data_IF_001464959340
#
_entry.id   IF_001464959340
#
_cell.length_a   1.000
_cell.length_b   1.000
_cell.length_c   1.000
_cell.angle_alpha   90.00
_cell.angle_beta   90.00
_cell.angle_gamma   90.00
#
_symmetry.space_group_name_H-M   'P 1'
#
loop_
_entity.id
_entity.type
_entity.pdbx_description
1 polymer ?
#
# COMPACT_ATOMS: atom_id res chain seq x y z
N UNK A 1 18.57 15.37 -3.02
CA UNK A 1 17.26 14.57 -2.70
C UNK A 1 16.67 14.08 -4.04
N UNK A 2 16.58 12.85 -5.02
CA UNK A 2 16.32 12.94 -6.33
C UNK A 2 14.96 11.89 -6.15
N UNK A 3 13.69 12.25 -5.61
CA UNK A 3 12.72 11.24 -5.17
C UNK A 3 11.91 11.20 -6.30
N UNK A 4 11.00 10.38 -6.74
CA UNK A 4 9.95 9.56 -7.46
C UNK A 4 8.72 9.61 -6.63
N UNK A 5 7.94 9.78 -7.60
CA UNK A 5 6.13 9.33 -7.19
C UNK A 5 6.06 8.51 -7.94
N UNK A 6 5.26 7.49 -7.09
CA UNK A 6 4.61 5.87 -7.31
C UNK A 6 3.11 6.09 -7.41
N UNK A 7 2.37 5.81 -8.55
CA UNK A 7 0.88 5.41 -8.64
C UNK A 7 0.29 3.95 -9.19
N UNK A 8 0.61 3.54 -7.76
CA UNK A 8 -0.20 1.79 -8.17
C UNK A 8 -1.92 2.28 -8.67
N UNK A 9 -2.35 1.37 -9.56
CA UNK A 9 -3.60 1.46 -10.10
C UNK A 9 -4.02 0.64 -10.87
N UNK A 10 -5.32 -0.20 -10.40
CA UNK A 10 -5.96 -1.56 -10.99
C UNK A 10 -7.49 -0.92 -11.88
N UNK A 11 -6.98 -1.91 -13.16
CA UNK A 11 -8.04 -1.21 -14.01
C UNK A 11 -9.07 -2.27 -14.57
N UNK A 12 -10.27 -2.37 -14.64
CA UNK A 12 -11.11 -3.79 -14.71
C UNK A 12 -12.46 -3.16 -16.09
N UNK A 13 -12.88 -4.43 -16.82
CA UNK A 13 -14.13 -3.89 -17.70
C UNK A 13 -15.10 -3.12 -16.48
N UNK A 14 -15.36 -3.60 -15.26
CA UNK A 14 -16.87 -3.37 -14.82
C UNK A 14 -16.03 -3.31 -13.24
N UNK A 15 -16.65 -2.17 -11.81
CA UNK A 15 -16.42 -2.37 -11.06
C UNK A 15 -16.62 -4.02 -10.21
N UNK A 16 -15.48 -4.43 -9.43
CA UNK A 16 -15.61 -6.05 -9.27
C UNK A 16 -15.65 -6.01 -7.62
N UNK A 17 -15.90 -6.46 -6.56
CA UNK A 17 -15.42 -6.87 -5.92
C UNK A 17 -15.09 -8.07 -5.61
N UNK A 18 -13.87 -8.45 -4.96
CA UNK A 18 -13.68 -9.82 -4.92
C UNK A 18 -14.50 -10.77 -3.96
N UNK A 19 -14.52 -12.55 -4.41
CA UNK A 19 -15.19 -13.31 -4.02
C UNK A 19 -14.81 -13.89 -2.61
N UNK A 20 -15.90 -13.96 -2.01
CA UNK A 20 -15.52 -14.48 -0.29
C UNK A 20 -14.78 -16.00 -0.69
N UNK A 21 -13.42 -15.67 0.18
CA UNK A 21 -12.11 -16.54 0.31
C UNK A 21 -10.91 -15.96 -0.97
N UNK A 22 -11.52 -15.45 -1.43
CA UNK A 22 -10.61 -15.15 -2.80
C UNK A 22 -9.73 -13.82 -2.19
N UNK A 23 -8.28 -13.81 -1.93
CA UNK A 23 -7.04 -13.33 -0.99
C UNK A 23 -6.58 -12.45 -1.89
N UNK A 24 -6.19 -11.08 -1.75
CA UNK A 24 -5.48 -10.05 -2.24
C UNK A 24 -6.10 -9.32 -3.55
N UNK A 25 -7.43 -9.35 -3.15
CA UNK A 25 -8.16 -9.08 -4.58
C UNK A 25 -8.43 -7.69 -4.05
N UNK A 26 -7.97 -6.28 -5.10
CA UNK A 26 -8.58 -4.85 -4.95
C UNK A 26 -9.78 -5.17 -4.48
N UNK A 27 -9.80 -4.02 -3.67
CA UNK A 27 -11.03 -3.01 -2.96
C UNK A 27 -11.68 -2.50 -4.51
N UNK A 28 -10.98 -1.78 -4.81
CA UNK A 28 -11.56 -0.88 -5.84
C UNK A 28 -11.02 -1.59 -7.38
N UNK A 29 -11.75 -1.02 -8.40
CA UNK A 29 -11.27 -1.21 -9.65
C UNK A 29 -11.53 -0.13 -10.41
N UNK A 30 -11.04 0.66 -11.18
CA UNK A 30 -11.18 1.86 -12.11
C UNK A 30 -12.12 0.88 -13.60
N UNK A 31 -13.53 1.30 -13.88
CA UNK A 31 -13.91 0.66 -15.11
C UNK A 31 -13.43 1.31 -15.93
N UNK A 32 -13.33 0.21 -17.23
CA UNK A 32 -12.02 0.78 -18.12
C UNK A 32 -13.49 1.90 -18.85
N UNK A 33 -14.36 1.92 -19.48
CA UNK A 33 -15.60 2.38 -19.65
C UNK A 33 -15.75 4.12 -18.70
N UNK A 34 -15.03 4.50 -17.70
CA UNK A 34 -15.42 5.70 -16.95
C UNK A 34 -14.91 6.50 -17.60
N UNK A 35 -15.93 7.66 -17.57
CA UNK A 35 -15.16 8.90 -18.40
C UNK A 35 -14.16 9.71 -18.11
N UNK A 36 -14.34 10.07 -16.79
CA UNK A 36 -12.94 10.54 -16.17
C UNK A 36 -12.28 9.75 -15.25
N UNK A 37 -11.72 8.91 -15.51
CA UNK A 37 -10.61 7.69 -15.05
C UNK A 37 -10.15 9.03 -13.37
N UNK A 38 -9.95 8.16 -12.25
CA UNK A 38 -9.44 9.04 -11.18
C UNK A 38 -8.00 9.29 -11.25
N UNK A 39 -7.34 8.33 -12.20
CA UNK A 39 -5.47 8.64 -12.65
C UNK A 39 -5.50 10.09 -13.37
N UNK A 40 -6.54 10.18 -13.98
CA UNK A 40 -6.38 11.73 -15.39
C UNK A 40 -6.42 13.21 -14.41
N UNK A 41 -7.77 12.84 -12.99
CA UNK A 41 -7.82 14.13 -11.95
C UNK A 41 -6.17 13.81 -10.84
N UNK A 42 -5.66 12.77 -10.42
CA UNK A 42 -4.29 12.68 -10.16
C UNK A 42 -3.57 13.19 -10.81
N UNK A 43 -3.08 13.05 -11.69
CA UNK A 43 -2.01 13.70 -12.59
C UNK A 43 -2.39 14.64 -12.88
N UNK A 44 -3.30 15.30 -13.34
CA UNK A 44 -4.01 16.76 -13.34
C UNK A 44 -3.57 17.44 -11.88
N UNK A 45 -3.57 16.89 -10.50
CA UNK A 45 -3.26 17.74 -9.57
C UNK A 45 -1.46 18.00 -9.21
N UNK A 46 -1.11 16.49 -9.82
CA UNK A 46 0.91 16.74 -9.97
C UNK A 46 1.19 17.67 -11.16
N UNK A 47 0.59 18.35 -11.86
CA UNK A 47 1.25 18.94 -13.14
C UNK A 47 1.59 20.80 -11.93
N UNK A 48 0.56 21.13 -11.08
CA UNK A 48 0.68 22.36 -10.18
C UNK A 48 1.56 21.90 -8.78
N UNK A 49 2.42 20.87 -8.97
CA UNK A 49 3.32 20.21 -7.45
C UNK A 49 4.86 21.07 -8.29
N UNK A 50 5.36 21.33 -7.67
CA UNK A 50 6.99 21.81 -7.94
C UNK A 50 8.06 20.50 -7.25
N UNK A 51 8.76 20.75 -8.41
CA UNK A 51 9.84 19.49 -8.08
C UNK A 51 9.44 17.95 -8.69
N UNK A 52 8.56 18.05 -9.38
CA UNK A 52 7.99 16.66 -9.79
C UNK A 52 8.93 16.05 -11.36
N UNK A 53 10.16 15.57 -11.20
CA UNK A 53 11.02 14.87 -12.43
C UNK A 53 10.21 13.83 -12.89
N UNK A 54 9.80 12.65 -12.72
CA UNK A 54 8.72 11.78 -12.87
C UNK A 54 8.06 10.96 -11.90
N UNK A 55 7.19 10.37 -12.63
CA UNK A 55 5.98 9.88 -12.31
C UNK A 55 5.75 8.33 -12.79
N UNK A 56 6.38 7.46 -12.08
CA UNK A 56 5.66 5.81 -12.34
C UNK A 56 4.22 5.23 -11.96
N UNK A 57 3.82 4.83 -12.90
CA UNK A 57 2.51 4.59 -13.15
C UNK A 57 2.37 2.87 -13.05
N UNK A 58 1.84 2.37 -12.35
CA UNK A 58 1.50 0.79 -12.46
C UNK A 58 0.42 0.04 -12.54
N UNK A 59 0.75 -0.13 -13.85
CA UNK A 59 -0.74 -0.65 -14.10
C UNK A 59 -1.07 -2.05 -13.46
N UNK A 60 -2.19 -2.35 -13.20
CA UNK A 60 -2.32 -3.88 -13.00
C UNK A 60 -3.82 -3.43 -13.75
N UNK A 61 -4.11 -4.17 -14.50
CA UNK A 61 -5.31 -4.73 -15.23
C UNK A 61 -5.82 -6.23 -15.52
N UNK A 62 -6.83 -6.23 -15.52
CA UNK A 62 -7.50 -7.33 -15.55
C UNK A 62 -7.45 -7.99 -16.75
N UNK A 63 -7.06 -9.45 -17.03
CA UNK A 63 -6.82 -10.09 -18.45
C UNK A 63 -7.50 -9.60 -19.51
N UNK A 64 -8.79 -9.64 -19.28
CA UNK A 64 -9.90 -9.45 -20.24
C UNK A 64 -9.52 -7.80 -20.88
N UNK A 65 -9.43 -7.07 -20.15
CA UNK A 65 -9.19 -5.59 -20.38
C UNK A 65 -7.45 -5.42 -20.64
N UNK A 66 -6.54 -5.89 -20.73
CA UNK A 66 -5.16 -5.60 -20.42
C UNK A 66 -4.74 -4.53 -21.30
N UNK A 67 -5.12 -4.71 -22.67
CA UNK A 67 -4.59 -4.39 -23.90
C UNK A 67 -5.63 -2.51 -24.26
N UNK A 68 -6.89 -2.56 -23.70
CA UNK A 68 -7.21 -1.41 -24.32
C UNK A 68 -6.97 -0.66 -22.51
N UNK A 69 -6.73 -1.51 -21.37
CA UNK A 69 -6.43 -0.47 -19.92
C UNK A 69 -4.80 0.26 -20.27
N UNK A 70 -4.34 -0.71 -20.95
CA UNK A 70 -3.04 0.39 -21.60
C UNK A 70 -2.97 1.00 -22.68
N UNK A 71 -3.56 0.79 -23.17
CA UNK A 71 -4.28 2.11 -24.26
C UNK A 71 -4.56 3.54 -23.48
N UNK A 72 -5.54 3.42 -22.78
CA UNK A 72 -6.14 4.29 -22.12
C UNK A 72 -5.40 5.23 -21.34
N UNK A 73 -4.47 3.99 -20.32
CA UNK A 73 -3.41 4.91 -19.67
C UNK A 73 -2.46 5.52 -20.56
N UNK A 74 -1.87 5.10 -21.31
CA UNK A 74 -0.95 5.49 -22.54
C UNK A 74 -1.20 7.05 -22.71
N UNK A 75 -2.73 6.92 -23.19
CA UNK A 75 -3.52 8.43 -23.61
C UNK A 75 -3.64 9.27 -22.47
N UNK A 76 -4.04 9.05 -21.60
CA UNK A 76 -4.27 9.62 -20.23
C UNK A 76 -2.10 10.44 -20.00
N UNK A 77 -1.32 9.50 -19.48
CA UNK A 77 -0.07 9.86 -19.60
C UNK A 77 0.00 10.73 -20.87
N UNK A 78 -0.08 10.55 -22.01
CA UNK A 78 0.22 11.39 -22.96
C UNK A 78 -0.29 13.20 -22.37
N UNK A 79 -1.44 13.43 -21.97
CA UNK A 79 -1.72 14.60 -21.39
C UNK A 79 -0.70 15.18 -21.03
N UNK A 80 -0.20 14.66 -19.73
CA UNK A 80 0.53 14.92 -18.79
C UNK A 80 2.32 14.66 -18.98
N UNK A 81 2.59 15.05 -20.13
CA UNK A 81 3.99 14.68 -20.34
C UNK A 81 4.41 15.90 -19.32
N UNK A 82 4.74 16.79 -19.23
CA UNK A 82 5.82 17.42 -18.36
C UNK A 82 5.67 16.69 -16.97
N UNK A 83 5.24 15.75 -16.52
CA UNK A 83 5.47 14.68 -15.44
C UNK A 83 6.48 13.85 -15.53
N UNK A 84 6.71 13.72 -16.59
CA UNK A 84 7.56 13.04 -17.76
C UNK A 84 6.96 11.15 -17.08
N UNK A 85 5.69 10.78 -17.23
CA UNK A 85 5.46 9.55 -16.43
C UNK A 85 6.13 8.28 -17.43
N UNK A 86 6.28 6.77 -16.76
CA UNK A 86 6.28 6.03 -17.12
C UNK A 86 5.19 4.87 -16.78
N UNK A 87 4.76 4.34 -17.92
CA UNK A 87 3.87 3.31 -17.35
C UNK A 87 4.72 1.71 -17.65
N UNK A 88 4.21 0.90 -16.12
CA UNK A 88 4.67 -0.25 -15.69
C UNK A 88 3.57 -1.10 -16.17
N UNK A 89 3.39 -1.64 -16.94
CA UNK A 89 2.68 -2.92 -17.12
C UNK A 89 3.28 -4.28 -16.98
N UNK A 90 2.59 -5.45 -18.04
CA UNK A 90 3.29 -6.83 -18.04
C UNK A 90 4.19 -6.93 -18.50
N UNK A 91 4.81 -6.20 -19.44
CA UNK A 91 5.84 -6.11 -20.42
C UNK A 91 7.16 -5.76 -19.70
N UNK A 92 6.62 -4.59 -19.07
CA UNK A 92 7.64 -3.89 -18.01
C UNK A 92 8.28 -4.71 -16.74
N UNK A 93 7.03 -5.07 -16.12
CA UNK A 93 7.28 -5.89 -14.92
C UNK A 93 7.92 -7.29 -15.23
N UNK A 94 7.68 -7.80 -16.29
CA UNK A 94 8.33 -9.02 -16.41
C UNK A 94 9.91 -8.64 -17.09
N UNK A 95 10.27 -7.61 -18.00
CA UNK A 95 11.74 -7.41 -17.94
C UNK A 95 12.53 -7.11 -16.32
N UNK A 96 11.78 -6.69 -14.92
CA UNK A 96 12.28 -6.34 -13.82
C UNK A 96 12.50 -7.88 -12.93
N UNK A 97 11.28 -8.60 -13.23
CA UNK A 97 10.99 -9.79 -12.58
C UNK A 97 12.45 -10.86 -13.65
N UNK A 98 12.57 -10.93 -15.05
CA UNK A 98 13.79 -11.48 -15.41
C UNK A 98 15.24 -11.43 -14.99
N UNK A 99 15.46 -10.19 -14.13
CA UNK A 99 16.38 -9.26 -13.92
C UNK A 99 16.61 -9.75 -12.21
N UNK A 100 15.68 -10.34 -11.51
CA UNK A 100 15.93 -10.79 -10.26
C UNK A 100 15.24 -12.54 -9.83
N UNK A 101 14.91 -12.74 -10.88
CA UNK A 101 14.14 -13.92 -10.70
C UNK A 101 14.50 -15.24 -9.90
N UNK A 102 16.04 -15.28 -10.62
CA UNK A 102 17.00 -16.19 -10.01
C UNK A 102 17.14 -16.12 -8.65
N UNK A 103 17.38 -14.99 -7.83
CA UNK A 103 17.38 -14.49 -6.42
C UNK A 103 16.42 -15.48 -5.58
N UNK A 104 14.98 -15.03 -5.89
CA UNK A 104 13.55 -15.70 -5.78
C UNK A 104 13.10 -17.18 -6.07
N UNK A 105 14.21 -17.52 -6.91
CA UNK A 105 13.13 -18.76 -7.82
C UNK A 105 12.59 -19.60 -6.60
N UNK A 106 13.37 -19.54 -5.40
CA UNK A 106 13.17 -21.06 -4.23
C UNK A 106 11.88 -20.29 -3.47
N UNK A 107 11.04 -19.19 -3.88
CA UNK A 107 10.14 -18.43 -3.36
C UNK A 107 8.66 -19.37 -4.47
N UNK A 108 7.68 -19.08 -3.81
CA UNK A 108 6.36 -19.76 -4.04
C UNK A 108 5.35 -18.40 -4.27
N UNK A 109 5.17 -17.51 -5.53
CA UNK A 109 4.91 -16.67 -6.05
C UNK A 109 5.78 -15.48 -6.24
N UNK A 110 5.22 -14.53 -7.01
CA UNK A 110 6.34 -13.21 -7.40
C UNK A 110 6.35 -12.49 -6.33
N UNK A 111 6.99 -12.38 -5.85
CA UNK A 111 6.99 -10.89 -4.67
C UNK A 111 7.29 -9.68 -5.01
N UNK A 112 7.36 -9.62 -6.16
CA UNK A 112 7.85 -8.18 -7.46
C UNK A 112 6.79 -8.42 -8.26
N UNK A 113 5.77 -7.98 -8.31
CA UNK A 113 5.06 -8.27 -9.45
C UNK A 113 3.76 -7.40 -9.15
N UNK A 114 2.53 -7.05 -10.74
CA UNK A 114 1.88 -6.23 -10.80
C UNK A 114 0.37 -7.11 -10.19
N UNK A 115 0.38 -7.61 -9.01
CA UNK A 115 -0.42 -8.63 -8.63
C UNK A 115 -0.48 -8.08 -6.75
N UNK A 116 -1.55 -8.21 -6.28
CA UNK A 116 -1.51 -7.95 -4.56
C UNK A 116 -1.01 -6.91 -4.24
N UNK A 117 -1.34 -6.48 -2.90
CA UNK A 117 -1.46 -4.75 -2.51
C UNK A 117 0.72 -4.62 -2.17
N UNK A 118 1.50 -5.70 -1.39
CA UNK A 118 2.73 -5.48 -1.28
C UNK A 118 3.40 -6.01 -2.58
N UNK A 119 3.34 -6.93 -3.17
CA UNK A 119 3.97 -6.95 -4.73
C UNK A 119 4.11 -6.00 -5.63
N UNK A 120 2.47 -4.79 -5.35
CA UNK A 120 2.79 -3.90 -6.32
C UNK A 120 3.70 -2.64 -6.06
N UNK A 121 3.67 -2.72 -4.64
CA UNK A 121 4.29 -2.21 -3.89
C UNK A 121 5.99 -2.00 -4.42
N UNK A 122 6.72 -3.63 -3.94
CA UNK A 122 7.57 -3.92 -4.35
C UNK A 122 8.01 -3.60 -5.82
N UNK A 123 7.06 -3.69 -6.96
CA UNK A 123 7.67 -3.17 -8.37
C UNK A 123 7.93 -1.93 -8.24
N UNK A 124 6.84 -1.42 -7.58
CA UNK A 124 7.31 0.77 -7.65
C UNK A 124 8.27 0.59 -7.47
N UNK A 125 8.88 -0.47 -6.29
CA UNK A 125 10.39 -0.10 -5.09
C UNK A 125 11.70 -0.10 -6.10
N UNK A 126 10.99 -1.39 -6.66
CA UNK A 126 12.06 -2.04 -8.02
C UNK A 126 12.35 -0.82 -9.08
N UNK A 127 11.55 -0.43 -9.56
CA UNK A 127 11.65 0.49 -10.68
C UNK A 127 12.13 1.93 -10.14
N UNK A 128 11.96 2.05 -9.17
CA UNK A 128 12.66 3.12 -8.60
C UNK A 128 13.58 3.14 -8.28
N UNK A 129 14.33 1.71 -7.43
CA UNK A 129 16.19 1.29 -7.57
C UNK A 129 16.96 1.09 -8.71
N UNK A 130 15.77 0.65 -9.79
CA UNK A 130 16.58 1.00 -11.08
C UNK A 130 17.01 2.21 -11.90
N UNK A 131 15.99 3.50 -11.81
CA UNK A 131 16.13 4.28 -11.93
C UNK A 131 17.36 5.21 -10.93
N UNK A 132 17.80 4.91 -9.73
CA UNK A 132 18.75 5.40 -8.66
C UNK A 132 18.14 6.61 -8.34
N UNK A 133 16.43 6.35 -8.07
CA UNK A 133 16.25 7.33 -7.07
C UNK A 133 16.33 7.01 -5.04
N UNK A 134 16.79 8.27 -4.69
CA UNK A 134 16.94 8.13 -3.51
C UNK A 134 15.87 8.21 -2.41
N UNK A 135 13.98 8.35 -2.78
CA UNK A 135 13.06 8.70 -2.27
C UNK A 135 11.94 8.16 -3.04
N UNK A 136 11.27 7.68 -2.84
CA UNK A 136 9.76 7.03 -3.49
C UNK A 136 9.20 7.69 -2.12
N UNK A 137 7.63 8.85 -3.03
CA UNK A 137 6.40 8.85 -2.63
C UNK A 137 5.50 8.45 -2.96
N UNK A 138 4.91 7.49 -2.71
CA UNK A 138 3.36 6.79 -3.12
C UNK A 138 2.00 7.88 -2.90
N UNK A 139 1.64 7.35 -3.67
CA UNK A 139 0.23 8.48 -3.76
C UNK A 139 -0.81 7.15 -4.79
N UNK A 140 -1.82 6.98 -4.55
CA UNK A 140 -2.81 6.25 -5.04
C UNK A 140 -3.51 6.94 -5.83
N UNK A 141 -4.13 6.31 -6.99
CA UNK A 141 -4.86 6.76 -8.05
C UNK A 141 -5.86 7.62 -7.78
N UNK A 142 -6.48 7.44 -7.05
CA UNK A 142 -7.88 7.97 -6.57
C UNK A 142 -7.59 9.49 -5.66
N UNK A 143 -6.25 9.73 -5.23
CA UNK A 143 -5.63 10.57 -4.51
C UNK A 143 -5.67 11.93 -4.97
N UNK A 144 -5.43 13.20 -5.00
CA UNK A 144 -4.77 14.68 -5.43
C UNK A 144 -4.22 14.79 -4.59
N UNK A 145 -2.96 16.07 -4.93
CA UNK A 145 -2.02 17.01 -4.51
C UNK A 145 -2.88 17.74 -4.05
N UNK A 146 -2.69 19.06 -2.78
CA UNK A 146 -3.75 19.93 -2.54
C UNK A 146 -3.00 21.15 -2.56
N UNK A 147 -1.74 21.10 -3.03
CA UNK A 147 -1.33 22.21 -3.24
C UNK A 147 0.15 22.25 -4.11
N UNK A 148 0.85 23.03 -4.13
CA UNK A 148 2.02 22.92 -5.46
C UNK A 148 3.52 22.43 -4.14
N UNK A 149 3.04 22.65 -2.86
CA UNK A 149 4.90 22.05 -2.09
C UNK A 149 4.74 21.00 -1.55
N UNK A 150 3.81 20.36 -2.17
CA UNK A 150 3.34 18.78 -1.77
C UNK A 150 4.39 17.83 -1.89
N UNK A 151 5.24 17.96 -3.00
CA UNK A 151 6.56 16.79 -3.22
C UNK A 151 7.24 17.54 -2.04
N UNK A 152 7.69 18.62 -1.49
CA UNK A 152 8.22 19.42 -0.74
C UNK A 152 8.11 19.07 0.64
N UNK A 153 6.69 18.82 0.87
CA UNK A 153 6.32 18.33 2.52
C UNK A 153 6.41 16.80 2.44
N UNK A 154 6.55 15.66 1.19
CA UNK A 154 6.63 14.58 1.46
C UNK A 154 8.15 14.11 1.82
N UNK A 155 8.57 15.13 1.23
CA UNK A 155 10.73 14.84 1.31
C UNK A 155 10.84 15.97 2.81
N UNK A 156 9.93 16.53 3.23
CA UNK A 156 10.73 17.46 4.35
C UNK A 156 11.12 16.69 5.40
N UNK A 157 12.33 16.91 6.08
CA UNK A 157 13.22 15.83 7.10
C UNK A 157 13.48 14.63 6.76
N UNK A 158 12.88 14.17 6.13
CA UNK A 158 13.72 12.85 4.89
C UNK A 158 14.85 12.39 5.54
N UNK A 159 16.02 11.86 5.78
CA UNK A 159 17.11 11.31 5.44
C UNK A 159 18.00 12.32 6.03
N UNK A 160 17.15 12.99 7.41
CA UNK A 160 17.34 13.67 8.81
C UNK A 160 17.58 12.86 9.98
N UNK A 161 18.51 13.87 10.61
CA UNK A 161 17.94 13.58 12.26
C UNK A 161 16.92 14.03 13.24
N UNK A 162 16.37 13.56 14.23
CA UNK A 162 15.44 14.24 14.49
C UNK A 162 16.49 14.98 16.24
N UNK A 163 15.76 15.34 16.86
CA UNK A 163 16.89 16.07 17.92
C UNK A 163 17.16 15.03 18.72
N UNK A 164 16.64 14.13 18.90
CA UNK A 164 17.19 13.00 19.80
C UNK A 164 18.26 11.87 18.83
N UNK A 165 18.62 12.16 17.62
CA UNK A 165 19.71 11.69 16.52
C UNK A 165 18.85 10.21 16.04
N UNK A 166 17.28 10.44 16.03
CA UNK A 166 17.05 9.18 15.61
C UNK A 166 16.68 9.75 13.60
N UNK A 167 16.93 8.88 13.04
CA UNK A 167 16.59 8.55 11.32
C UNK A 167 15.56 8.84 11.31
N UNK A 168 15.19 9.88 10.52
CA UNK A 168 13.82 10.04 9.33
C UNK A 168 14.14 9.28 7.84
N UNK A 169 13.74 7.75 7.94
CA UNK A 169 13.80 7.31 6.84
C UNK A 169 12.33 7.11 6.17
N UNK A 170 11.47 7.05 7.00
CA UNK A 170 10.14 6.58 6.46
C UNK A 170 9.07 7.86 6.81
N UNK A 171 8.26 8.28 6.10
CA UNK A 171 7.26 9.41 6.73
C UNK A 171 6.18 8.95 5.77
N UNK A 172 4.89 9.61 6.86
CA UNK A 172 3.76 9.08 6.61
C UNK A 172 2.76 10.64 6.60
N UNK A 173 1.84 10.90 5.83
CA UNK A 173 0.79 11.88 6.15
C UNK A 173 -0.67 10.87 5.96
N UNK A 174 -1.67 11.67 5.84
CA UNK A 174 -2.66 11.20 5.64
C UNK A 174 -3.66 11.44 4.98
N UNK A 175 -4.65 10.59 4.41
CA UNK A 175 -5.86 11.53 3.75
C UNK A 175 -6.79 12.07 4.33
N UNK A 176 -7.55 13.33 3.71
CA UNK A 176 -8.75 13.81 3.94
C UNK A 176 -9.83 13.64 2.80
N UNK A 177 -11.36 13.76 3.49
CA UNK A 177 -12.36 13.59 2.69
C UNK A 177 -12.74 14.77 1.96
N UNK A 178 -13.62 14.75 1.12
CA UNK A 178 -14.21 16.31 0.66
C UNK A 178 -14.21 16.98 1.62
N UNK A 179 -14.58 16.78 2.39
CA UNK A 179 -14.79 18.13 3.80
C UNK A 179 -13.65 18.21 4.56
N UNK A 180 -11.86 17.91 4.21
CA UNK A 180 -10.99 17.94 4.83
C UNK A 180 -11.01 17.24 5.88
N UNK A 181 -11.94 16.64 5.93
CA UNK A 181 -11.74 15.25 7.39
C UNK A 181 -11.13 14.35 7.40
N UNK A 182 -9.90 13.95 8.46
CA UNK A 182 -8.86 12.81 8.27
C UNK A 182 -9.69 11.59 9.33
N UNK A 183 -10.60 12.09 9.47
CA UNK A 183 -11.37 11.05 10.33
C UNK A 183 -11.91 10.04 9.67
N UNK A 184 -11.99 8.61 10.57
CA UNK A 184 -12.75 7.54 9.73
C UNK A 184 -14.28 7.69 10.09
N UNK A 185 -15.02 7.85 9.38
CA UNK A 185 -16.63 7.44 9.79
C UNK A 185 -16.90 6.42 10.84
N UNK A 186 -17.32 7.03 12.32
CA UNK A 186 -17.82 5.42 13.61
C UNK A 186 -19.49 5.15 13.24
N UNK A 187 -18.95 3.90 13.19
CA UNK A 187 -19.92 3.10 12.92
C UNK A 187 -20.87 2.67 14.19
N UNK A 188 -21.73 3.25 14.02
CA UNK A 188 -22.67 3.24 15.76
C UNK A 188 -23.76 1.78 15.84
N UNK A 189 -23.81 1.07 14.87
CA UNK A 189 -24.38 -0.30 14.77
C UNK A 189 -24.07 -1.33 16.00
N UNK A 190 -25.15 -1.40 16.67
CA UNK A 190 -24.70 -2.80 17.67
C UNK A 190 -24.02 -3.74 17.24
N UNK A 191 -23.91 -4.40 16.14
CA UNK A 191 -23.61 -5.78 15.26
C UNK A 191 -21.80 -4.85 15.25
N UNK A 192 -21.64 -4.13 14.94
CA UNK A 192 -20.34 -3.40 14.61
C UNK A 192 -19.05 -3.18 15.51
N UNK A 193 -19.68 -2.84 17.16
CA UNK A 193 -19.13 -2.57 18.43
C UNK A 193 -17.87 -3.30 18.55
N UNK A 194 -18.17 -5.04 18.37
CA UNK A 194 -16.70 -5.28 18.47
C UNK A 194 -15.57 -4.76 17.22
N UNK A 195 -15.69 -4.75 15.90
CA UNK A 195 -14.96 -4.17 15.06
C UNK A 195 -15.30 -2.70 14.65
N UNK A 196 -15.22 -1.65 15.90
CA UNK A 196 -15.47 -0.39 16.06
C UNK A 196 -13.62 0.21 15.82
N UNK A 197 -12.65 -0.37 14.73
CA UNK A 197 -11.50 -0.07 14.95
C UNK A 197 -11.47 1.28 14.36
N UNK A 198 -12.04 2.22 13.98
CA UNK A 198 -12.28 3.71 13.74
C UNK A 198 -11.97 4.68 15.26
N UNK A 199 -12.52 4.08 16.41
CA UNK A 199 -12.28 4.57 17.55
C UNK A 199 -11.08 4.92 17.86
N UNK A 200 -10.23 4.16 17.53
CA UNK A 200 -8.74 3.93 18.02
C UNK A 200 -8.18 4.98 17.16
N UNK A 201 -8.23 4.37 15.93
CA UNK A 201 -7.82 5.09 14.66
C UNK A 201 -7.86 6.75 14.78
N UNK A 202 -9.46 7.16 15.50
CA UNK A 202 -9.43 8.46 15.50
C UNK A 202 -9.05 9.38 16.56
N UNK A 203 -8.94 8.62 17.91
CA UNK A 203 -7.80 8.85 18.66
C UNK A 203 -6.61 9.35 18.45
N UNK A 204 -5.79 8.34 17.52
CA UNK A 204 -4.71 8.59 17.40
C UNK A 204 -4.58 9.54 16.27
N UNK A 205 -5.31 9.85 15.08
CA UNK A 205 -5.35 10.88 14.19
C UNK A 205 -5.38 12.15 15.07
N UNK A 206 -6.24 12.39 15.99
CA UNK A 206 -6.81 13.51 17.00
C UNK A 206 -5.36 13.60 17.38
N UNK A 207 -4.70 13.03 18.07
CA UNK A 207 -3.43 13.31 19.07
C UNK A 207 -2.22 13.97 18.10
N UNK A 208 -2.05 13.18 16.59
CA UNK A 208 -1.22 13.44 15.41
C UNK A 208 -1.13 15.07 15.41
N UNK A 209 -2.56 15.53 14.59
CA UNK A 209 -3.07 16.18 14.37
C UNK A 209 -2.90 17.84 15.08
N UNK A 210 -3.37 17.63 16.41
CA UNK A 210 -3.19 18.53 17.33
C UNK A 210 -1.82 18.56 17.95
N UNK A 211 -0.86 18.03 17.84
CA UNK A 211 0.74 18.13 18.54
C UNK A 211 1.15 19.50 17.62
N UNK A 212 1.82 20.32 18.42
CA UNK A 212 2.84 21.35 18.15
C UNK A 212 3.91 20.75 17.27
N UNK A 213 4.45 19.81 17.59
CA UNK A 213 5.40 19.13 16.55
C UNK A 213 4.92 18.69 15.25
N UNK A 214 5.64 19.22 14.04
CA UNK A 214 5.24 18.75 12.69
C UNK A 214 5.62 17.19 12.85
N UNK A 215 6.83 16.93 13.15
CA UNK A 215 7.34 15.29 12.71
C UNK A 215 7.17 15.07 14.29
N UNK A 216 6.51 13.49 13.99
CA UNK A 216 5.80 12.64 14.84
C UNK A 216 6.39 11.41 14.57
N UNK A 217 6.77 10.81 16.18
CA UNK A 217 6.77 9.01 15.91
C UNK A 217 5.35 8.43 15.72
N UNK A 218 5.38 7.77 14.79
CA UNK A 218 4.06 7.12 14.47
C UNK A 218 3.79 5.53 14.59
N UNK A 219 2.42 5.34 14.75
CA UNK A 219 2.43 3.90 14.42
C UNK A 219 1.32 3.63 13.55
N UNK A 220 1.23 4.50 12.51
CA UNK A 220 0.55 4.81 11.31
C UNK A 220 1.07 4.81 10.15
N UNK A 221 0.96 4.42 9.25
CA UNK A 221 1.51 4.62 7.84
C UNK A 221 0.55 4.91 6.84
N UNK A 222 0.33 5.77 5.91
CA UNK A 222 -0.67 5.84 5.00
C UNK A 222 -0.26 5.45 3.74
N UNK A 223 -0.77 4.58 2.88
CA UNK A 223 -0.01 3.66 1.95
C UNK A 223 -0.13 5.24 0.28
N UNK A 224 -1.20 6.04 0.42
CA UNK A 224 -1.56 6.64 -0.93
C UNK A 224 -0.47 8.23 -0.08
N UNK A 225 -0.25 7.97 0.94
CA UNK A 225 0.71 9.41 1.78
C UNK A 225 1.48 9.03 2.48
N UNK A 226 2.60 8.59 1.89
CA UNK A 226 3.93 7.77 2.61
C UNK A 226 5.06 8.26 1.49
N UNK A 227 6.07 8.36 2.19
CA UNK A 227 7.69 8.73 1.48
C UNK A 227 8.78 8.25 2.36
N UNK A 228 9.58 6.79 1.55
CA UNK A 228 10.61 6.32 2.06
C UNK A 228 11.88 6.31 1.61
N UNK A 229 13.11 6.80 2.06
CA UNK A 229 13.79 7.01 1.55
C UNK A 229 14.88 5.90 1.58
N UNK A 230 15.77 5.75 0.31
CA UNK A 230 16.21 4.56 -0.25
C UNK A 230 17.07 3.48 0.68
N UNK A 231 17.65 4.27 2.12
CA UNK A 231 18.19 3.55 2.70
C UNK A 231 17.00 2.78 3.80
N UNK A 232 16.02 2.91 3.66
CA UNK A 232 15.24 2.45 4.34
C UNK A 232 14.44 0.91 3.12
N UNK A 233 13.64 1.23 2.04
CA UNK A 233 13.33 0.58 0.72
C UNK A 233 14.12 -0.33 0.65
N UNK A 234 15.46 0.14 0.25
CA UNK A 234 16.40 -0.91 0.14
C UNK A 234 16.84 -2.27 1.32
N UNK A 235 16.17 -2.13 2.05
CA UNK A 235 16.78 -3.06 3.27
C UNK A 235 15.30 -4.05 3.93
N UNK A 236 14.21 -3.27 3.60
CA UNK A 236 12.71 -3.79 3.61
C UNK A 236 11.50 -3.46 2.88
N UNK A 237 11.34 -4.83 2.31
CA UNK A 237 10.19 -4.44 1.25
C UNK A 237 9.41 -4.64 1.85
N UNK A 238 7.72 -4.16 1.15
CA UNK A 238 6.58 -4.83 1.64
C UNK A 238 6.19 -6.16 1.54
N UNK A 239 5.39 -6.57 2.25
CA UNK A 239 5.11 -7.78 2.17
C UNK A 239 4.15 -8.47 0.97
N UNK A 240 4.39 -9.27 -0.05
CA UNK A 240 3.56 -9.44 -0.58
C UNK A 240 2.46 -10.57 -0.63
N UNK A 241 2.38 -11.28 0.61
CA UNK A 241 1.72 -11.87 1.48
C UNK A 241 0.61 -11.31 2.20
N UNK A 242 0.45 -10.19 2.10
CA UNK A 242 -0.89 -10.00 3.22
C UNK A 242 -1.80 -9.74 2.27
N UNK A 243 -3.06 -9.81 2.94
CA UNK A 243 -3.95 -9.63 2.08
C UNK A 243 -4.93 -7.96 1.63
N UNK A 244 -4.38 -7.47 2.68
CA UNK A 244 -4.44 -6.42 2.80
C UNK A 244 -3.77 -5.24 3.88
N UNK A 245 -3.81 -3.90 3.38
CA UNK A 245 -3.30 -2.87 4.63
C UNK A 245 -2.06 -3.62 4.64
N UNK A 246 -1.20 -3.30 3.86
CA UNK A 246 0.37 -3.29 3.67
C UNK A 246 1.22 -2.29 3.91
N UNK A 247 0.48 -1.09 3.71
CA UNK A 247 0.98 0.23 4.45
C UNK A 247 1.20 -0.47 5.99
N UNK A 248 -0.05 -0.81 6.44
CA UNK A 248 0.23 -0.94 8.34
C UNK A 248 1.25 -2.00 8.47
N UNK A 249 1.50 -2.61 7.48
CA UNK A 249 2.17 -4.39 7.95
C UNK A 249 3.35 -3.68 7.28
N UNK A 250 3.62 -2.80 6.49
CA UNK A 250 5.02 -2.42 5.98
C UNK A 250 5.59 -1.78 6.89
N UNK A 251 4.86 -0.85 8.09
CA UNK A 251 5.13 0.13 9.47
C UNK A 251 5.62 -0.77 10.42
N UNK A 252 4.91 -2.11 10.56
CA UNK A 252 5.58 -3.63 11.61
C UNK A 252 6.95 -3.99 10.94
N UNK A 253 7.00 -4.05 9.82
CA UNK A 253 8.08 -4.34 9.26
C UNK A 253 9.74 -3.46 9.26
N UNK A 254 9.29 -1.97 8.87
CA UNK A 254 10.03 -0.73 9.15
C UNK A 254 10.45 -0.87 10.82
N UNK A 255 9.44 -1.06 11.69
CA UNK A 255 9.77 -0.73 13.12
C UNK A 255 10.79 -2.17 13.52
N UNK A 256 10.47 -3.22 13.10
CA UNK A 256 11.52 -4.77 13.54
C UNK A 256 12.63 -4.53 12.99
N UNK A 257 12.77 -3.72 11.83
CA UNK A 257 14.22 -3.60 11.71
C UNK A 257 14.88 -2.05 11.47
N UNK A 258 14.14 -1.85 12.72
CA UNK A 258 15.24 -0.95 13.68
C UNK A 258 14.65 0.75 13.12
N UNK A 259 13.63 0.69 12.10
CA UNK A 259 13.03 2.06 11.22
C UNK A 259 12.12 2.37 11.57
N UNK A 260 11.83 3.24 12.24
CA UNK A 260 11.01 4.29 12.62
C UNK A 260 10.29 5.07 11.63
N UNK A 261 8.66 4.62 11.51
CA UNK A 261 7.81 5.50 10.83
C UNK A 261 7.68 7.03 11.79
N UNK A 262 7.50 8.39 10.44
CA UNK A 262 7.16 9.45 11.69
C UNK A 262 6.31 10.23 10.81
N UNK A 263 5.24 10.64 11.49
CA UNK A 263 4.30 11.04 11.22
C UNK A 263 4.30 13.13 10.54
N UNK A 264 3.81 13.33 10.07
CA UNK A 264 4.07 14.94 8.90
C UNK A 264 2.77 15.31 9.70
N UNK A 265 2.22 16.53 10.52
CA UNK A 265 0.76 16.81 10.63
C UNK A 265 0.98 18.23 9.76
N UNK A 266 1.57 18.42 8.61
CA UNK A 266 1.31 19.21 7.83
C UNK A 266 1.10 18.73 6.30
N UNK A 267 1.63 17.24 5.71
CA UNK A 267 0.79 16.76 4.73
C UNK A 267 0.27 16.01 4.67
N UNK A 268 -0.90 16.14 3.53
CA UNK A 268 -1.97 15.42 3.31
C UNK A 268 -2.05 15.08 1.97
N UNK A 269 -2.80 14.16 1.31
CA UNK A 269 -3.67 14.25 0.17
C UNK A 269 -5.14 14.11 0.54
N UNK A 270 -6.13 14.83 -0.43
CA UNK A 270 -7.36 14.37 -0.26
C UNK A 270 -7.96 12.99 -1.54
N UNK A 271 -8.68 12.39 -0.65
CA UNK A 271 -9.13 11.29 -1.07
C UNK A 271 -10.43 11.34 -1.93
N UNK A 272 -10.36 11.10 -3.25
CA UNK A 272 -11.67 10.93 -4.10
C UNK A 272 -12.82 9.96 -3.62
N UNK A 273 -13.72 10.71 -3.05
CA UNK A 273 -15.07 9.62 -2.70
C UNK A 273 -15.04 8.12 -3.45
N UNK A 274 -14.64 7.20 -3.04
CA UNK A 274 -15.40 5.85 -3.58
C UNK A 274 -16.87 5.77 -3.46
N UNK A 275 -17.25 5.24 -4.54
CA UNK A 275 -18.54 4.70 -4.29
C UNK A 275 -18.66 3.87 -2.89
N UNK A 276 -20.03 4.22 -2.17
CA UNK A 276 -19.90 3.77 -0.89
C UNK A 276 -19.85 2.38 -1.27
N UNK A 277 -18.96 1.66 -0.54
CA UNK A 277 -19.08 0.34 -0.17
C UNK A 277 -19.89 -0.27 0.67
N UNK A 278 -20.53 -0.63 0.68
CA UNK A 278 -21.32 -2.05 1.86
C UNK A 278 -20.00 -2.29 2.50
N UNK A 279 -20.29 -2.77 3.60
CA UNK A 279 -18.93 -3.95 3.98
C UNK A 279 -19.70 -5.19 3.69
N UNK A 280 -19.13 -5.86 3.00
CA UNK A 280 -19.63 -7.22 2.33
C UNK A 280 -18.55 -8.47 3.47
N UNK A 281 -19.22 -9.62 3.11
CA UNK A 281 -18.78 -10.85 3.64
C UNK A 281 -17.45 -11.31 3.09
N UNK A 282 -16.98 -10.52 2.40
CA UNK A 282 -15.80 -10.89 1.34
C UNK A 282 -14.71 -9.41 2.11
N UNK A 283 -14.75 -8.48 1.86
CA UNK A 283 -14.23 -7.34 2.66
C UNK A 283 -13.99 -8.02 4.22
N UNK A 284 -15.09 -7.82 4.72
CA UNK A 284 -14.83 -8.58 6.75
C UNK A 284 -13.72 -9.79 6.34
N UNK A 285 -13.88 -10.45 5.27
CA UNK A 285 -12.83 -11.89 5.76
C UNK A 285 -11.72 -11.45 5.42
N UNK A 286 -11.16 -10.30 4.31
CA UNK A 286 -10.43 -10.04 3.94
C UNK A 286 -9.80 -9.21 5.23
N UNK A 287 -9.77 -8.63 6.01
CA UNK A 287 -9.76 -7.85 7.14
C UNK A 287 -9.73 -8.79 8.30
N UNK A 288 -10.38 -10.10 8.24
CA UNK A 288 -10.12 -11.49 9.26
C UNK A 288 -8.71 -11.61 8.84
N UNK A 289 -8.26 -11.95 7.73
CA UNK A 289 -6.61 -12.61 6.91
C UNK A 289 -5.84 -11.55 7.54
N UNK A 290 -6.40 -10.28 7.26
CA UNK A 290 -4.92 -9.13 7.46
C UNK A 290 -4.66 -9.23 9.02
N UNK A 291 -5.45 -9.26 9.99
CA UNK A 291 -5.78 -8.82 11.06
C UNK A 291 -4.87 -10.54 11.99
N UNK A 292 -5.35 -11.64 11.58
CA UNK A 292 -4.78 -12.34 11.93
C UNK A 292 -3.09 -12.62 11.69
N UNK A 293 -2.79 -12.52 10.33
CA UNK A 293 -2.01 -12.45 9.87
C UNK A 293 -0.39 -11.33 10.65
N UNK A 294 -1.27 -10.12 10.41
CA UNK A 294 0.01 -8.94 10.82
C UNK A 294 -0.28 -9.53 12.20
N UNK A 295 -0.95 -10.09 13.12
CA UNK A 295 -0.70 -10.47 14.93
C UNK A 295 0.64 -12.04 14.60
N UNK A 296 0.46 -12.89 13.62
CA UNK A 296 1.09 -14.28 13.52
C UNK A 296 2.79 -13.75 13.51
N UNK A 297 2.62 -12.96 12.33
CA UNK A 297 4.09 -12.45 11.84
C UNK A 297 4.81 -11.73 12.83
N UNK A 298 3.93 -10.74 13.12
CA UNK A 298 4.50 -9.52 14.86
C UNK A 298 5.32 -10.87 15.56
N UNK A 299 4.22 -11.70 16.18
CA UNK A 299 4.88 -12.95 16.89
C UNK A 299 6.30 -13.42 16.49
N UNK A 300 6.28 -13.86 15.35
CA UNK A 300 7.40 -14.81 14.93
C UNK A 300 8.09 -13.71 14.70
N UNK A 301 8.31 -12.42 14.53
CA UNK A 301 8.78 -11.61 14.37
C UNK A 301 9.77 -10.82 15.54
N UNK A 302 9.10 -11.22 16.24
CA UNK A 302 9.54 -11.29 17.69
C UNK A 302 10.09 -12.14 18.90
N UNK A 303 10.34 -13.29 17.78
CA UNK A 303 10.91 -14.25 18.29
C UNK A 303 12.42 -14.42 18.09
N UNK A 304 12.68 -13.39 16.94
CA UNK A 304 13.88 -13.01 16.40
C UNK A 304 14.91 -12.49 16.65
N UNK A 305 16.29 -12.59 16.91
CA UNK A 305 17.08 -11.96 17.83
C UNK A 305 17.76 -10.88 16.93
N UNK A 306 17.60 -11.13 15.74
CA UNK A 306 18.15 -10.25 14.45
C UNK A 306 17.03 -8.63 13.95
N UNK A 307 16.22 -8.66 15.15
CA UNK A 307 14.90 -8.05 14.52
C UNK A 307 14.44 -7.12 15.89
N UNK A 308 14.22 -6.07 16.09
CA UNK A 308 13.47 -4.93 17.21
C UNK A 308 12.13 -5.49 17.54
N UNK A 309 12.13 -5.71 18.94
CA UNK A 309 10.74 -6.63 19.50
C UNK A 309 10.16 -5.14 19.10
N UNK A 310 8.30 -5.21 18.64
CA UNK A 310 7.41 -4.46 18.48
C UNK A 310 6.03 -5.07 19.35
N UNK A 311 6.01 -4.30 20.05
CA UNK A 311 4.71 -4.71 21.10
C UNK A 311 3.62 -3.94 20.95
N UNK A 312 1.95 -4.42 20.76
CA UNK A 312 0.70 -4.13 21.01
C UNK A 312 0.54 -3.00 21.36
N UNK A 313 1.23 -2.50 22.83
CA UNK A 313 1.22 -1.33 24.07
C UNK A 313 1.84 -0.38 23.14
N UNK A 314 3.45 -0.69 22.18
CA UNK A 314 3.81 0.20 21.44
C UNK A 314 3.02 1.18 20.24
N UNK A 315 2.26 0.53 20.18
CA UNK A 315 1.05 0.81 18.77
C UNK A 315 -0.34 1.02 19.18
N UNK A 316 -0.47 1.48 20.55
CA UNK A 316 -1.84 2.00 21.22
C UNK A 316 -1.74 3.97 20.63
N UNK A 317 -3.11 4.06 20.56
CA UNK A 317 -4.50 3.28 20.85
C UNK A 317 -4.56 2.56 19.33
N UNK A 318 -4.27 2.38 18.49
CA UNK A 318 -4.47 1.80 17.02
C UNK A 318 -3.17 1.77 16.33
N UNK A 319 -2.82 0.53 15.89
CA UNK A 319 -3.22 -0.59 15.43
C UNK A 319 -3.21 -1.88 16.98
N UNK A 320 -2.41 -1.43 18.13
CA UNK A 320 -1.79 -2.51 19.07
C UNK A 320 -3.20 -3.60 19.63
N UNK A 321 -4.91 -3.15 19.56
CA UNK A 321 -6.02 -3.69 19.87
C UNK A 321 -5.96 -4.60 19.05
N UNK A 322 -5.86 -4.53 17.78
CA UNK A 322 -6.10 -5.63 16.61
C UNK A 322 -4.64 -6.65 16.59
N UNK A 323 -3.65 -6.31 17.45
CA UNK A 323 -2.71 -7.72 17.05
C UNK A 323 -2.14 -8.19 18.35
N UNK A 324 -3.65 -8.36 18.86
CA UNK A 324 -3.52 -9.23 20.68
C UNK A 324 -4.15 -10.59 19.91
N UNK A 325 -3.95 -11.21 20.81
CA UNK A 325 -4.87 -12.82 20.74
C UNK A 325 -6.87 -12.60 20.95
N UNK A 326 -7.18 -11.49 20.78
CA UNK A 326 -8.16 -10.82 21.03
C UNK A 326 -8.90 -10.59 20.33
N UNK A 327 -8.43 -10.68 18.74
CA UNK A 327 -8.96 -10.45 17.72
C UNK A 327 -9.81 -11.73 17.34
N UNK A 328 -9.13 -12.76 17.44
CA UNK A 328 -10.47 -14.15 17.30
C UNK A 328 -11.41 -13.71 18.15
N UNK A 329 -11.74 -13.40 19.23
CA UNK A 329 -12.92 -13.26 19.90
C UNK A 329 -13.72 -12.07 19.00
N UNK A 330 -13.21 -10.87 18.66
CA UNK A 330 -13.82 -9.82 17.91
C UNK A 330 -14.36 -10.38 16.75
N UNK A 331 -13.46 -11.22 15.68
CA UNK A 331 -14.04 -11.67 14.52
C UNK A 331 -15.20 -12.77 15.08
N UNK A 332 -15.02 -13.52 16.00
CA UNK A 332 -16.45 -14.28 15.94
C UNK A 332 -17.76 -14.12 16.32
N UNK A 333 -17.26 -12.52 17.48
CA UNK A 333 -18.58 -11.65 17.87
C UNK A 333 -19.13 -11.08 16.56
N UNK A 334 -18.85 -10.45 16.02
CA UNK A 334 -19.12 -9.31 15.14
C UNK A 334 -19.44 -10.58 13.59
N UNK A 335 -19.09 -11.69 13.79
CA UNK A 335 -19.59 -12.76 12.57
C UNK A 335 -20.67 -12.78 13.18
N UNK A 336 -21.33 -13.60 14.63
CA UNK A 336 -22.65 -14.20 14.63
C UNK A 336 -23.47 -12.80 14.93
N UNK A 337 -23.16 -11.87 15.37
CA UNK A 337 -24.12 -10.47 14.75
C UNK A 337 -24.54 -10.25 13.68
N UNK A 338 -23.56 -9.75 12.71
CA UNK A 338 -23.87 -9.56 11.31
C UNK A 338 -24.62 -11.01 11.04
N UNK A 339 -24.18 -12.29 11.31
CA UNK A 339 -25.45 -13.10 10.89
C UNK A 339 -26.97 -12.91 11.30
N UNK A 340 -27.31 -12.07 12.22
CA UNK A 340 -28.54 -12.12 12.99
C UNK A 340 -29.39 -10.80 12.77
N UNK A 341 -28.59 -10.37 11.89
CA UNK A 341 -29.03 -8.85 11.25
C UNK A 341 -29.21 -8.80 9.60
N UNK A 342 -27.88 -9.08 8.71
CA UNK A 342 -27.76 -9.17 7.67
C UNK A 342 -28.30 -9.69 6.33
N UNK A 343 -28.42 -9.44 5.32
CA UNK A 343 -28.65 -10.55 4.60
C UNK A 343 -27.95 -11.23 3.93
N UNK A 344 -26.34 -11.89 4.15
CA UNK A 344 -25.55 -12.49 4.14
C UNK A 344 -24.94 -13.49 4.97
N UNK A 345 -26.25 -13.77 5.30
CA UNK A 345 -26.35 -14.55 6.90
C UNK A 345 -25.64 -15.84 6.23
N UNK A 346 -25.68 -17.01 5.63
CA UNK A 346 -24.66 -18.41 5.55
C UNK A 346 -22.98 -17.57 5.29
N UNK A 347 -22.55 -16.58 4.79
CA UNK A 347 -21.28 -16.45 4.86
C UNK A 347 -20.47 -15.61 6.05
N UNK A 348 -21.41 -15.24 6.81
CA UNK A 348 -21.12 -14.53 8.25
C UNK A 348 -20.98 -16.14 9.01
N UNK A 349 -22.46 -17.28 8.76
CA UNK A 349 -22.36 -18.21 9.71
C UNK A 349 -20.76 -19.16 9.17
N UNK A 350 -20.91 -18.95 7.79
CA UNK A 350 -18.79 -19.77 7.50
C UNK A 350 -18.11 -18.83 8.26
N UNK A 351 -17.77 -17.69 8.31
CA UNK A 351 -16.84 -16.88 8.92
C UNK A 351 -16.50 -17.55 10.05
N UNK A 352 -17.59 -16.97 10.59
CA UNK A 352 -18.14 -17.73 12.26
C UNK A 352 -16.87 -19.56 12.70
N UNK A 353 -17.57 -19.87 11.61
CA UNK A 353 -17.29 -21.25 12.07
C UNK A 353 -16.14 -21.79 11.65
N UNK A 354 -15.46 -21.26 10.24
CA UNK A 354 -13.86 -21.89 9.88
C UNK A 354 -12.98 -20.84 9.41
N UNK A 355 -13.81 -19.05 9.49
CA UNK A 355 -12.71 -17.91 9.04
C UNK A 355 -11.80 -18.06 10.13
N UNK A 356 -11.81 -17.78 11.11
CA UNK A 356 -10.38 -17.62 12.34
C UNK A 356 -9.32 -18.83 12.02
N UNK A 357 -10.27 -19.96 11.37
CA UNK A 357 -9.20 -20.92 11.62
C UNK A 357 -8.69 -20.90 10.34
N UNK A 358 -9.25 -21.13 8.77
CA UNK A 358 -8.40 -20.67 7.44
C UNK A 358 -7.49 -19.10 7.75
N UNK A 359 -7.33 -18.34 8.51
CA UNK A 359 -6.76 -17.34 8.55
C UNK A 359 -5.50 -17.67 9.44
N UNK A 360 -5.66 -18.18 10.56
CA UNK A 360 -4.45 -18.36 11.49
C UNK A 360 -3.61 -19.57 10.29
N UNK A 361 -4.19 -20.23 9.91
CA UNK A 361 -3.41 -21.46 9.17
C UNK A 361 -2.53 -20.63 7.80
N UNK A 362 -3.37 -19.59 7.30
CA UNK A 362 -2.63 -19.07 5.80
C UNK A 362 -1.72 -17.87 6.69
N UNK A 363 -1.38 -17.33 8.12
CA UNK A 363 -0.88 -16.95 8.17
C UNK A 363 0.55 -17.67 9.00
N UNK A 364 0.16 -18.21 9.24
CA UNK A 364 1.28 -19.75 9.84
C UNK A 364 2.47 -19.57 8.56
N UNK A 365 1.62 -19.91 7.12
CA UNK A 365 2.52 -20.53 6.20
C UNK A 365 3.34 -18.97 5.54
N UNK A 366 2.15 -18.35 5.35
CA UNK A 366 2.53 -16.79 4.38
C UNK A 366 4.08 -15.82 5.44
N UNK A 367 3.52 -15.74 6.89
CA UNK A 367 4.83 -15.25 7.44
C UNK A 367 6.21 -16.00 6.71
N UNK A 368 6.21 -17.45 7.21
CA UNK A 368 7.56 -18.15 6.79
C UNK A 368 7.69 -17.47 5.67
N UNK A 369 7.02 -17.41 4.17
CA UNK A 369 7.74 -16.82 3.03
C UNK A 369 8.01 -15.35 3.28
N UNK A 370 7.48 -14.63 3.65
CA UNK A 370 7.88 -13.26 3.72
C UNK A 370 9.06 -13.28 4.69
N UNK A 371 9.61 -14.16 5.40
CA UNK A 371 10.89 -13.56 6.73
C UNK A 371 11.69 -13.78 5.37
N UNK A 372 11.29 -15.31 5.12
CA UNK A 372 12.50 -15.61 3.73
C UNK A 372 12.78 -14.66 2.58
N UNK A 373 11.72 -14.45 2.17
CA UNK A 373 11.79 -12.73 0.90
C UNK A 373 12.49 -11.68 1.29
N UNK A 374 12.25 -11.00 2.28
CA UNK A 374 12.76 -10.30 3.49
C UNK A 374 14.34 -10.36 3.66
N UNK A 375 14.63 -11.42 3.58
CA UNK A 375 16.44 -11.59 3.96
C UNK A 375 17.14 -11.61 2.16
N UNK A 376 16.23 -11.64 1.96
CA UNK A 376 17.02 -11.29 -0.04
C UNK A 376 16.74 -10.12 -0.50
N UNK A 377 15.79 -9.67 -0.03
CA UNK A 377 15.23 -8.23 -0.62
C UNK A 377 16.38 -7.57 -0.67
N UNK A 378 17.55 -7.11 0.33
CA UNK A 378 18.74 -6.01 0.18
C UNK A 378 19.55 -6.97 -1.15
N UNK A 379 20.33 -7.72 -1.22
CA UNK A 379 20.72 -8.08 -2.54
C UNK A 379 19.89 -8.08 -3.95
N UNK A 380 18.43 -8.15 -3.98
CA UNK A 380 17.73 -7.74 -5.03
C UNK A 380 17.49 -6.00 -5.27
N UNK A 381 17.80 -5.51 -4.21
CA UNK A 381 17.54 -4.10 -4.20
C UNK A 381 19.00 -3.70 -4.75
N UNK A 382 19.98 -4.08 -4.45
CA UNK A 382 21.59 -3.84 -4.92
C UNK A 382 21.62 -4.05 -6.54
N UNK A 383 21.21 -5.55 -6.28
CA UNK A 383 21.42 -5.62 -8.19
C UNK A 383 20.76 -5.23 -9.05
N UNK A 384 19.65 -4.26 -8.80
CA UNK A 384 18.92 -3.26 -9.65
C UNK A 384 19.19 -2.28 -9.51
N UNK A 385 20.05 -1.35 -8.47
CA UNK A 385 20.08 -0.46 -8.30
C UNK A 385 21.00 0.49 -9.27
N UNK A 386 20.61 1.46 -9.74
CA UNK A 386 20.95 2.86 -11.06
C UNK A 386 20.87 1.39 -12.25
N UNK A 387 20.42 0.18 -12.77
CA UNK A 387 20.64 -0.33 -13.39
C UNK A 387 20.59 0.42 -15.01
N UNK A 388 21.64 0.33 -16.28
CA UNK A 388 21.24 1.27 -17.18
C UNK A 388 20.72 0.15 -18.46
N UNK A 389 20.87 -1.04 -17.87
CA UNK A 389 19.99 -2.46 -18.56
C UNK A 389 18.26 -2.03 -18.52
N UNK A 390 17.93 -2.26 -17.27
CA UNK A 390 16.45 -2.07 -16.52
C UNK A 390 16.09 -0.26 -17.52
N UNK A 391 16.76 0.85 -16.99
CA UNK A 391 16.28 1.92 -17.34
C UNK A 391 16.16 1.79 -19.06
N UNK A 392 17.17 0.99 -19.93
CA UNK A 392 16.64 1.40 -21.03
C UNK A 392 15.03 0.72 -21.31
N UNK A 393 15.21 -0.40 -21.23
CA UNK A 393 14.09 -1.33 -21.10
C UNK A 393 12.96 -0.73 -20.59
N UNK A 394 12.48 -0.17 -20.20
CA UNK A 394 11.85 0.33 -19.34
C UNK A 394 11.27 1.82 -20.06
N UNK A 395 12.01 2.38 -20.30
CA UNK A 395 12.16 3.63 -20.77
C UNK A 395 11.26 3.61 -22.55
N UNK A 396 11.94 2.28 -23.09
CA UNK A 396 11.55 1.99 -24.82
C UNK A 396 10.64 1.51 -24.58
N UNK A 397 9.32 0.45 -23.60
CA UNK A 397 7.92 0.06 -23.44
C UNK A 397 7.35 1.06 -22.72
N UNK A 398 7.67 1.46 -21.66
CA UNK A 398 6.80 2.44 -20.24
C UNK A 398 6.67 3.60 -20.87
N UNK A 399 7.36 4.40 -21.90
CA UNK A 399 7.23 5.94 -22.35
C UNK A 399 5.81 6.04 -23.48
N UNK A 400 4.56 6.45 -22.49
CA UNK A 400 3.61 7.12 -23.37
C UNK A 400 3.87 7.97 -24.69
N UNK A 401 5.26 8.08 -24.66
CA UNK A 401 5.46 9.17 -26.04
C UNK A 401 6.08 7.94 -27.45
N UNK A 402 6.45 7.10 -27.37
CA UNK A 402 6.84 6.06 -27.93
C UNK A 402 5.68 5.29 -28.20
N UNK A 403 4.36 5.50 -28.19
CA UNK A 403 3.28 4.32 -28.91
C UNK A 403 3.49 4.61 -30.57
N UNK A 404 3.90 3.41 -31.44
CA UNK A 404 4.14 3.52 -33.04
C UNK A 404 2.71 3.94 -33.19
N UNK A 405 2.78 4.73 -34.18
CA UNK A 405 1.50 4.71 -35.26
C UNK A 405 1.96 3.86 -36.20
N UNK A 406 1.45 2.93 -35.97
CA UNK A 406 0.64 1.81 -37.00
C UNK A 406 -1.05 1.75 -36.91
N UNK A 407 -0.47 2.15 -38.42
CA UNK A 407 -1.94 2.39 -38.91
C UNK A 407 -2.68 1.41 -39.40
#
# INVERSE_FOLDING_TARGET
>A
MNPVIVIPLYWAESQSHGRLGERGSYDYSTPITKPLPELEICLSSLEQVRGVDRVIVLLVAAPSCAKSARARVNSICRNHMDLNPIVIGDEEASAVQEQCSGMYAKLQGDPIALRGYGAIRNMGLAVASAFGHDAVVFLDDDEVALNEDYLIDAVYGLDSLTRQDLPILAKSGCYVDVRSSPYAPVQTEWCERLWSKHVGFNEMMKRYLTSPTRILRSSYLCGGCCSIHASAFTRVPFDPYITRGEDLDYLLDLRANGIDVWFDNTWHVRMQPPEELASTPSIFMQDVYRWFYEYRKLEAMNGRRDLRTVTPESLMPYPGPWLTPQVRSRVRGTAARRALVGRDRADYLRILRTGCREADRYAQVATTRYLSFATIWPSIASSIWNSRYLQRELLSTGSPAKGSFHE
#
